data_IF_187680217523
#
_entry.id   IF_187680217523
#
_cell.length_a   1.000
_cell.length_b   1.000
_cell.length_c   1.000
_cell.angle_alpha   90.00
_cell.angle_beta   90.00
_cell.angle_gamma   90.00
#
_symmetry.space_group_name_H-M   'P 1'
#
loop_
_entity.id
_entity.type
_entity.pdbx_description
1 polymer ?
#
# COMPACT_ATOMS: atom_id res chain seq x y z
N UNK A 1 -17.28 -14.80 7.89
CA UNK A 1 -15.96 -14.17 7.53
C UNK A 1 -15.12 -14.74 6.60
N UNK A 2 -14.32 -14.48 5.34
CA UNK A 2 -13.56 -15.35 4.59
C UNK A 2 -12.45 -16.13 5.18
N UNK A 3 -11.95 -17.21 5.06
CA UNK A 3 -10.89 -18.00 5.34
C UNK A 3 -9.11 -16.78 5.08
N UNK A 4 -9.87 -16.47 4.12
CA UNK A 4 -7.96 -15.53 3.60
C UNK A 4 -8.08 -14.48 4.28
N UNK A 5 -9.11 -13.41 4.63
CA UNK A 5 -9.07 -12.66 5.54
C UNK A 5 -8.92 -12.53 6.79
N UNK A 6 -8.85 -14.10 7.77
CA UNK A 6 -8.36 -14.95 8.66
C UNK A 6 -7.16 -14.83 8.96
N UNK A 7 -5.98 -14.90 7.60
CA UNK A 7 -4.84 -15.61 7.47
C UNK A 7 -4.14 -14.23 8.12
N UNK A 8 -4.52 -13.19 8.47
CA UNK A 8 -3.82 -12.24 9.65
C UNK A 8 -2.78 -11.71 8.88
N UNK A 9 -2.71 -10.91 7.51
CA UNK A 9 -1.46 -9.91 6.81
C UNK A 9 -1.66 -8.61 7.87
N UNK A 10 -0.93 -8.54 8.94
CA UNK A 10 0.02 -7.53 9.62
C UNK A 10 -0.49 -6.57 8.80
N UNK A 11 -0.89 -5.30 8.97
CA UNK A 11 -0.68 -3.74 8.57
C UNK A 11 -1.42 -3.24 8.29
N UNK A 12 -1.08 -1.89 7.40
CA UNK A 12 -2.11 -1.03 7.30
C UNK A 12 -3.10 -1.12 6.16
N UNK A 13 -4.18 -1.25 5.99
CA UNK A 13 -5.21 -1.14 4.64
C UNK A 13 -5.90 0.19 4.36
N UNK A 14 -6.05 -0.01 2.89
CA UNK A 14 -6.27 0.47 1.77
C UNK A 14 -7.27 0.41 0.75
N UNK A 15 -7.99 1.05 0.39
CA UNK A 15 -8.83 0.57 -0.71
C UNK A 15 -8.51 1.28 -1.96
N UNK A 16 -8.29 0.39 -2.98
CA UNK A 16 -8.11 1.29 -4.36
C UNK A 16 -8.53 0.58 -5.40
N UNK A 17 -9.57 0.90 -6.35
CA UNK A 17 -10.11 0.48 -7.04
C UNK A 17 -10.92 0.02 -7.11
N UNK A 18 -11.72 0.02 -5.48
CA UNK A 18 -12.80 -1.14 -5.10
C UNK A 18 -11.65 -2.59 -4.36
N UNK A 19 -10.66 -2.81 -4.58
CA UNK A 19 -9.71 -3.78 -4.27
C UNK A 19 -9.19 -3.34 -2.64
N UNK A 20 -9.31 -4.20 -2.03
CA UNK A 20 -8.47 -4.12 -0.85
C UNK A 20 -6.60 -4.42 -0.75
N UNK A 21 -6.09 -3.28 -0.23
CA UNK A 21 -4.34 -3.58 -0.13
C UNK A 21 -3.97 -3.45 0.88
N UNK A 22 -3.40 -3.99 1.46
CA UNK A 22 -1.84 -4.35 2.66
C UNK A 22 -0.88 -3.70 2.25
N UNK A 23 -0.58 -2.95 3.03
CA UNK A 23 0.95 -2.60 3.68
C UNK A 23 1.60 -3.06 4.91
N UNK A 24 2.60 -3.82 4.38
CA UNK A 24 2.98 -4.85 5.99
C UNK A 24 4.02 -4.11 6.29
N UNK A 25 4.21 -4.06 7.69
CA UNK A 25 4.75 -3.20 8.70
C UNK A 25 6.06 -4.27 8.48
N UNK A 26 6.38 -5.41 7.82
CA UNK A 26 7.61 -6.47 7.82
C UNK A 26 8.70 -5.51 6.58
N UNK A 27 9.75 -5.13 6.37
CA UNK A 27 10.83 -4.54 5.61
C UNK A 27 10.65 -5.75 4.79
N UNK A 28 11.15 -4.80 3.44
CA UNK A 28 10.87 -5.49 2.16
C UNK A 28 10.20 -6.36 1.61
N UNK A 29 8.81 -6.13 2.44
CA UNK A 29 7.26 -7.03 1.83
C UNK A 29 6.70 -6.39 0.18
N UNK A 30 6.41 -6.82 -0.22
CA UNK A 30 5.56 -6.52 -1.35
C UNK A 30 4.20 -5.64 -1.16
N UNK A 31 3.90 -4.94 -1.61
CA UNK A 31 2.23 -4.35 -1.38
C UNK A 31 1.75 -5.62 -1.77
N UNK A 32 0.10 -6.09 -1.21
CA UNK A 32 -0.91 -7.32 -1.78
C UNK A 32 -1.74 -6.25 -1.49
N UNK A 33 -2.40 -7.24 -2.38
CA UNK A 33 -4.24 -7.11 -2.69
C UNK A 33 -5.16 -8.55 -2.48
N UNK A 34 -6.32 -7.69 -1.86
CA UNK A 34 -7.02 -9.09 -1.55
C UNK A 34 -7.67 -9.31 -2.71
N UNK A 35 -7.82 -10.78 -3.39
CA UNK A 35 -8.78 -11.40 -4.48
C UNK A 35 -10.02 -12.06 -3.61
N UNK A 36 -10.89 -11.73 -3.70
CA UNK A 36 -12.13 -11.31 -3.27
C UNK A 36 -12.72 -12.77 -4.01
N UNK A 37 -12.77 -13.25 -5.00
CA UNK A 37 -13.21 -14.86 -5.24
C UNK A 37 -12.38 -15.56 -5.53
N UNK A 38 -11.52 -15.56 -5.07
CA UNK A 38 -10.34 -16.73 -4.25
C UNK A 38 -10.17 -16.85 -2.74
N UNK A 39 -10.66 -15.90 -2.16
CA UNK A 39 -10.37 -15.44 -0.59
C UNK A 39 -8.70 -15.57 -0.01
N UNK A 40 -8.46 -14.83 -1.53
CA UNK A 40 -6.74 -14.85 -0.86
C UNK A 40 -6.17 -13.69 -1.33
N UNK A 41 -4.69 -13.95 -0.88
CA UNK A 41 -3.79 -12.31 -1.18
C UNK A 41 -2.51 -12.70 -1.93
N UNK A 42 -2.32 -12.00 -2.89
CA UNK A 42 -1.31 -11.43 -4.26
C UNK A 42 -0.45 -10.49 -3.66
N UNK A 43 0.78 -11.36 -3.80
CA UNK A 43 1.62 -9.86 -4.04
C UNK A 43 1.29 -9.15 -5.37
N UNK A 44 1.68 -8.02 -5.13
CA UNK A 44 1.61 -6.93 -7.07
C UNK A 44 2.62 -6.56 -7.33
N UNK A 45 2.72 -6.24 -9.05
CA UNK A 45 4.11 -6.20 -9.38
C UNK A 45 4.59 -4.76 -8.44
N UNK A 46 5.85 -5.07 -9.09
CA UNK A 46 6.66 -3.32 -8.36
C UNK A 46 7.20 -3.75 -6.79
N UNK A 47 8.07 -2.43 -6.94
CA UNK A 47 9.30 -2.66 -5.66
C UNK A 47 8.86 -2.76 -4.49
N UNK A 48 9.30 -2.99 -3.65
CA UNK A 48 8.58 -3.17 -2.07
C UNK A 48 8.78 -1.71 -1.32
N UNK A 49 8.13 -1.39 -0.09
CA UNK A 49 7.71 -0.47 -0.12
C UNK A 49 9.30 0.60 0.29
N UNK A 50 9.75 1.35 -0.11
CA UNK A 50 10.90 1.94 0.17
C UNK A 50 10.99 1.49 1.96
N UNK A 51 13.08 1.64 2.01
CA UNK A 51 13.19 1.41 3.16
C UNK A 51 13.46 2.82 4.13
N UNK A 52 13.80 3.96 3.92
CA UNK A 52 13.34 5.13 4.10
C UNK A 52 11.92 5.40 4.81
N UNK A 53 10.75 4.84 4.66
CA UNK A 53 10.05 4.87 5.55
C UNK A 53 9.72 4.79 6.60
N UNK A 54 10.35 3.54 7.23
CA UNK A 54 10.91 3.06 8.47
C UNK A 54 9.44 2.39 9.37
N UNK A 55 8.99 1.46 8.70
CA UNK A 55 7.47 1.47 9.55
C UNK A 55 6.52 2.01 8.47
N UNK A 56 5.68 1.70 8.31
CA UNK A 56 4.35 2.42 7.62
C UNK A 56 3.33 2.67 9.16
N UNK A 57 3.17 3.58 10.16
CA UNK A 57 2.04 4.53 10.94
C UNK A 57 1.26 4.72 10.43
N UNK A 58 0.54 5.18 9.22
CA UNK A 58 -0.39 5.90 8.85
C UNK A 58 -0.65 5.45 7.19
N UNK A 59 -1.77 5.07 6.74
CA UNK A 59 -2.17 4.94 5.40
C UNK A 59 -3.03 5.14 5.03
N UNK A 60 -3.15 6.10 3.54
CA UNK A 60 -4.32 6.55 3.40
C UNK A 60 -4.13 6.34 1.90
N UNK A 61 -5.22 6.92 1.11
CA UNK A 61 -5.37 6.37 -0.79
C UNK A 61 -6.39 7.36 -1.23
N UNK A 62 -5.96 8.00 -2.24
CA UNK A 62 -6.84 8.34 -3.32
C UNK A 62 -7.07 8.55 -4.30
N UNK A 63 -8.06 7.86 -5.43
CA UNK A 63 -7.49 8.05 -6.68
C UNK A 63 -6.73 6.35 -6.90
N UNK A 64 -5.68 6.50 -7.28
CA UNK A 64 -5.02 5.38 -8.31
C UNK A 64 -3.25 5.94 -7.04
N UNK A 65 -3.82 6.79 -6.24
CA UNK A 65 -2.38 7.34 -5.04
C UNK A 65 -2.60 6.15 -3.64
N UNK A 66 -1.53 5.70 -3.25
CA UNK A 66 -1.15 5.25 -1.68
C UNK A 66 -0.82 6.23 -1.01
N UNK A 67 -0.65 6.55 -0.23
CA UNK A 67 -0.09 7.51 0.54
C UNK A 67 0.86 6.68 2.25
N UNK A 68 1.81 6.67 2.21
CA UNK A 68 2.24 5.78 2.87
C UNK A 68 3.33 6.74 3.76
N UNK A 69 2.74 7.02 5.10
CA UNK A 69 3.53 7.76 6.56
C UNK A 69 4.10 7.02 7.13
N UNK A 70 5.36 7.36 7.04
CA UNK A 70 6.53 6.55 8.09
C UNK A 70 7.45 7.25 8.96
N UNK A 71 8.53 6.69 10.05
CA UNK A 71 8.60 7.35 10.85
C UNK A 71 9.23 8.98 10.15
N UNK A 72 9.39 9.21 11.17
CA UNK A 72 10.42 11.14 11.15
C UNK A 72 9.14 12.43 9.88
N UNK A 73 7.97 11.22 10.19
CA UNK A 73 6.77 11.90 8.74
C UNK A 73 7.76 11.49 7.55
N UNK A 74 8.30 10.84 7.14
CA UNK A 74 8.68 10.12 5.41
C UNK A 74 7.53 9.68 4.47
N UNK A 75 7.53 10.79 3.50
CA UNK A 75 6.13 9.85 2.93
C UNK A 75 6.06 9.23 1.63
N UNK A 76 5.50 8.17 0.88
CA UNK A 76 6.07 7.19 0.25
C UNK A 76 4.73 7.50 -0.19
N UNK A 77 4.78 7.65 -1.63
CA UNK A 77 3.76 7.89 -2.85
C UNK A 77 3.66 7.07 -3.89
N UNK A 78 2.75 5.71 -3.44
CA UNK A 78 2.46 4.72 -4.37
C UNK A 78 1.56 4.88 -5.41
N UNK A 79 1.74 4.99 -6.84
CA UNK A 79 0.79 4.90 -8.09
C UNK A 79 0.89 3.49 -8.61
N UNK A 80 -0.50 3.07 -8.11
CA UNK A 80 -1.48 1.96 -7.97
C UNK A 80 -1.57 1.90 -9.88
N UNK A 81 -1.11 1.25 -11.01
CA UNK A 81 -1.46 0.64 -12.25
C UNK A 81 -2.46 -0.28 -12.21
N UNK A 82 -3.31 -0.36 -12.87
CA UNK A 82 -3.94 -1.78 -13.06
C UNK A 82 -3.47 -2.20 -14.31
N UNK A 83 -3.06 -3.53 -14.59
CA UNK A 83 -2.59 -4.48 -15.70
C UNK A 83 -4.12 -4.82 -16.02
N UNK A 84 -3.97 -5.19 -17.72
CA UNK A 84 -5.05 -5.81 -18.02
C UNK A 84 -4.98 -7.46 -17.91
N UNK A 85 -6.17 -7.85 -17.72
CA UNK A 85 -5.90 -9.42 -17.61
C UNK A 85 -5.36 -10.03 -19.02
N UNK A 86 -4.37 -10.55 -19.20
CA UNK A 86 -3.92 -11.52 -20.18
C UNK A 86 -4.61 -12.35 -20.93
N UNK A 87 -4.75 -12.24 -21.92
CA UNK A 87 -5.93 -12.62 -23.02
C UNK A 87 -6.16 -14.19 -22.13
N UNK A 88 -5.76 -14.68 -21.71
CA UNK A 88 -5.53 -16.54 -21.27
C UNK A 88 -5.84 -16.70 -19.81
N UNK A 89 -5.59 -15.42 -19.11
CA UNK A 89 -5.71 -15.99 -17.40
C UNK A 89 -7.18 -15.26 -17.49
N UNK A 90 -7.72 -16.21 -16.20
CA UNK A 90 -9.57 -15.78 -15.86
C UNK A 90 -9.39 -14.61 -15.28
N UNK A 91 -10.43 -13.65 -15.63
CA UNK A 91 -10.83 -12.21 -15.00
C UNK A 91 -9.98 -11.59 -13.55
N UNK A 92 -8.53 -11.70 -13.57
CA UNK A 92 -7.83 -11.72 -12.16
C UNK A 92 -7.37 -10.17 -13.04
N UNK A 93 -7.64 -8.77 -12.00
CA UNK A 93 -6.71 -7.75 -12.58
C UNK A 93 -5.25 -7.79 -11.18
N UNK A 94 -4.75 -7.83 -12.66
CA UNK A 94 -2.98 -7.28 -12.02
C UNK A 94 -3.07 -6.06 -11.87
N UNK A 95 -2.42 -5.97 -10.42
CA UNK A 95 -1.84 -4.54 -10.25
C UNK A 95 -0.11 -4.66 -9.65
N UNK A 96 0.10 -3.01 -10.13
CA UNK A 96 1.45 -2.57 -10.06
C UNK A 96 1.55 -1.39 -9.31
N UNK A 97 2.32 -1.36 -8.75
CA UNK A 97 3.16 0.04 -7.85
C UNK A 97 4.27 0.31 -8.10
N UNK A 98 4.19 2.13 -8.39
CA UNK A 98 5.47 2.49 -8.48
C UNK A 98 5.71 3.70 -7.18
N UNK A 99 6.67 3.67 -6.72
CA UNK A 99 7.02 4.55 -5.19
C UNK A 99 7.56 5.86 -5.57
N UNK A 100 7.22 6.83 -4.53
CA UNK A 100 8.07 8.08 -4.83
C UNK A 100 7.85 8.36 -3.83
N UNK A 101 8.90 8.23 -2.96
CA UNK A 101 9.56 9.14 -1.41
C UNK A 101 9.93 10.81 -1.66
N UNK A 102 9.29 11.38 -0.72
CA UNK A 102 9.20 12.57 -0.43
C UNK A 102 9.83 12.66 1.08
N UNK A 103 11.04 13.22 1.18
CA UNK A 103 11.82 13.42 2.36
C UNK A 103 11.14 14.47 3.19
N UNK A 104 11.30 14.41 4.84
CA UNK A 104 10.41 14.97 5.37
C UNK A 104 11.90 16.49 5.86
N UNK A 105 11.59 17.49 6.26
CA UNK A 105 12.82 17.93 6.46
C UNK A 105 13.23 17.63 8.32
N UNK A 106 14.50 17.81 8.22
CA UNK A 106 15.24 17.28 9.76
C UNK A 106 14.59 18.01 11.01
N UNK A 107 13.98 18.88 10.80
CA UNK A 107 13.62 19.55 12.17
C UNK A 107 12.34 18.72 12.34
N UNK A 108 11.58 17.72 11.38
CA UNK A 108 10.90 16.65 11.92
C UNK A 108 10.92 15.51 12.61
N UNK A 109 12.16 15.17 12.30
CA UNK A 109 12.36 13.82 12.82
C UNK A 109 12.19 13.10 13.72
N UNK A 110 12.24 13.93 14.71
CA UNK A 110 11.72 13.66 16.37
C UNK A 110 10.08 13.12 16.44
N UNK A 111 9.52 13.18 15.09
CA UNK A 111 8.15 13.08 15.19
C UNK A 111 7.26 12.03 14.91
N UNK A 112 6.30 11.39 16.02
CA UNK A 112 6.05 10.01 15.55
C UNK A 112 4.84 10.44 14.65
N UNK A 113 4.20 9.79 13.31
CA UNK A 113 2.53 10.16 12.92
C UNK A 113 2.04 9.19 13.38
N UNK A 114 0.42 10.00 13.87
CA UNK A 114 -0.56 9.29 14.25
C UNK A 114 -1.65 8.71 13.45
N UNK A 115 -1.48 9.70 11.96
CA UNK A 115 -2.63 9.79 11.77
C UNK A 115 -2.87 10.79 10.09
N UNK A 116 -3.30 9.99 9.04
CA UNK A 116 -2.54 10.79 7.71
C UNK A 116 -4.04 11.19 7.01
N UNK A 117 -4.45 12.59 6.51
CA UNK A 117 -5.23 13.34 5.52
C UNK A 117 -4.76 13.71 4.24
N UNK A 118 -5.54 13.23 3.21
CA UNK A 118 -5.25 13.94 1.83
C UNK A 118 -6.51 14.75 1.72
N UNK A 119 -5.78 16.52 1.13
CA UNK A 119 -6.93 17.45 1.30
C UNK A 119 -6.30 18.26 -0.09
N UNK A 120 -7.57 18.55 -0.53
CA UNK A 120 -7.70 18.88 -2.14
C UNK A 120 -8.02 20.55 -1.75
N UNK A 121 -7.12 21.77 -3.25
CA UNK A 121 -6.98 22.97 -2.56
C UNK A 121 -7.94 23.25 -3.71
#
# INVERSE_FOLDING_TARGET
MAVGLREGWTGSSVIVYGHLFVVSELERMKLKVYDTKTDSWDAIDGPPLPEQICKPFAVNACDCHIYVVGRNLHVAVGHISRLLPDENSDEKWSFSVRWHVIDAPESLSDLTPSSSQVLFA
#
